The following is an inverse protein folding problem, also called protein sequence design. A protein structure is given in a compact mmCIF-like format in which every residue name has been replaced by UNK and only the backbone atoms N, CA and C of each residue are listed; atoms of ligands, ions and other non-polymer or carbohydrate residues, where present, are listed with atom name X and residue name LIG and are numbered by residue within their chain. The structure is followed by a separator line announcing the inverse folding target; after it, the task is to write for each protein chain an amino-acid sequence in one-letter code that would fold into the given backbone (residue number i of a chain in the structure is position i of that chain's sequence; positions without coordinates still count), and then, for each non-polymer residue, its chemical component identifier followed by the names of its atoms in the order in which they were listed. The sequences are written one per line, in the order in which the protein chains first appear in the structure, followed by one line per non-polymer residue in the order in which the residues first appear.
data_IF_866939410564
#
_entry.id   IF_866939410564
#
_cell.length_a   1.000
_cell.length_b   1.000
_cell.length_c   1.000
_cell.angle_alpha   90.00
_cell.angle_beta   90.00
_cell.angle_gamma   90.00
#
_symmetry.space_group_name_H-M   'P 1'
#
loop_
_entity.id
_entity.type
_entity.pdbx_description
1 polymer ?
#
# COMPACT_ATOMS: atom_id res chain seq x y z
N UNK A 1 23.04 31.41 -21.43
CA UNK A 1 21.85 31.67 -22.67
C UNK A 1 20.71 31.80 -21.22
N UNK A 2 19.61 32.74 -21.75
CA UNK A 2 18.46 32.72 -20.53
C UNK A 2 17.51 31.37 -20.66
N UNK A 3 17.13 30.72 -20.18
CA UNK A 3 16.01 29.77 -19.91
C UNK A 3 14.57 30.06 -19.91
N UNK A 4 13.79 29.32 -19.98
CA UNK A 4 12.63 29.95 -19.74
C UNK A 4 12.31 29.69 -18.58
N UNK A 5 12.81 28.70 -17.67
CA UNK A 5 13.02 28.20 -16.10
C UNK A 5 13.87 29.75 -15.70
N UNK A 6 14.14 30.30 -16.34
CA UNK A 6 14.96 31.96 -15.24
C UNK A 6 13.89 32.37 -15.64
N UNK A 7 12.90 32.55 -16.40
CA UNK A 7 11.91 33.32 -16.93
C UNK A 7 10.95 33.49 -15.78
N UNK A 8 10.53 32.31 -15.59
CA UNK A 8 9.68 31.88 -14.43
C UNK A 8 10.28 31.80 -13.19
N UNK A 9 11.24 31.81 -12.90
CA UNK A 9 11.80 31.95 -11.31
C UNK A 9 11.92 33.73 -10.83
N UNK A 10 12.12 35.02 -11.88
CA UNK A 10 11.60 35.89 -11.97
C UNK A 10 10.40 36.84 -11.69
N UNK A 11 9.44 36.40 -12.45
CA UNK A 11 8.17 36.18 -12.49
C UNK A 11 7.22 36.17 -11.10
N UNK A 12 7.72 34.50 -10.35
CA UNK A 12 7.39 33.69 -9.13
C UNK A 12 8.04 35.08 -8.47
N UNK A 13 9.28 35.35 -8.28
CA UNK A 13 9.97 36.62 -7.44
C UNK A 13 9.08 37.59 -7.24
N UNK A 14 8.78 38.29 -8.50
CA UNK A 14 7.77 39.49 -8.14
C UNK A 14 6.53 39.52 -8.16
N UNK A 15 6.12 38.67 -7.76
CA UNK A 15 4.53 38.40 -7.44
C UNK A 15 4.50 37.62 -5.99
N UNK A 16 5.78 37.52 -5.11
CA UNK A 16 5.42 37.20 -3.91
C UNK A 16 5.22 35.40 -4.07
N UNK A 17 4.90 35.19 -5.03
CA UNK A 17 3.97 33.90 -5.17
C UNK A 17 5.62 32.74 -4.42
N UNK A 18 5.71 32.21 -2.98
CA UNK A 18 6.47 30.87 -2.59
C UNK A 18 6.60 29.61 -3.34
N UNK A 19 6.72 29.94 -4.04
CA UNK A 19 7.23 28.18 -5.27
C UNK A 19 8.30 27.61 -4.08
N UNK A 20 7.54 26.73 -3.29
CA UNK A 20 8.21 25.08 -2.20
C UNK A 20 7.82 24.49 -3.01
N UNK A 21 8.79 23.74 -3.76
CA UNK A 21 8.64 22.52 -4.43
C UNK A 21 8.14 21.08 -3.35
N UNK A 22 7.05 20.58 -3.02
CA UNK A 22 6.90 19.92 -1.97
C UNK A 22 7.60 18.85 -1.44
N UNK A 23 8.97 19.22 -1.76
CA UNK A 23 10.33 18.31 -1.17
C UNK A 23 10.15 17.87 0.22
N UNK A 24 9.59 17.77 1.17
CA UNK A 24 9.38 17.27 1.97
C UNK A 24 8.08 16.84 3.01
N UNK A 25 7.20 16.84 1.84
CA UNK A 25 5.95 15.83 2.15
C UNK A 25 6.36 14.47 2.68
N UNK A 26 6.72 14.57 4.05
CA UNK A 26 6.90 13.51 4.68
C UNK A 26 6.26 12.37 4.67
N UNK A 27 6.55 11.36 3.93
CA UNK A 27 5.39 9.93 3.64
C UNK A 27 4.51 9.19 5.31
N UNK A 28 3.85 9.45 5.21
CA UNK A 28 3.19 9.53 6.48
C UNK A 28 3.33 8.14 6.80
N UNK A 29 4.25 7.12 7.76
CA UNK A 29 4.58 6.02 7.86
C UNK A 29 3.08 5.35 7.80
N UNK A 30 3.02 4.12 6.72
CA UNK A 30 1.70 3.55 7.13
C UNK A 30 1.99 2.50 8.04
N UNK A 31 1.18 2.24 9.34
CA UNK A 31 1.52 1.35 9.76
C UNK A 31 0.93 -0.23 8.99
N UNK A 32 2.25 -0.46 8.79
CA UNK A 32 2.44 -2.14 8.08
C UNK A 32 1.52 -2.65 9.27
N UNK A 33 0.01 -3.09 8.67
CA UNK A 33 -0.67 -4.52 9.49
C UNK A 33 -0.27 -5.01 9.47
N UNK A 34 0.16 -5.56 10.48
CA UNK A 34 0.92 -7.42 11.11
C UNK A 34 -0.40 -7.88 11.05
N UNK A 35 -0.40 -8.42 10.12
CA UNK A 35 -1.16 -9.64 10.47
C UNK A 35 -0.97 -10.43 11.08
N UNK A 36 -1.34 -11.49 12.29
CA UNK A 36 -1.57 -12.35 13.27
C UNK A 36 -0.66 -13.68 12.46
N UNK A 37 -0.38 -14.65 13.04
CA UNK A 37 0.08 -15.82 12.75
C UNK A 37 -1.37 -16.77 12.12
N UNK A 38 -2.75 -16.37 12.95
CA UNK A 38 -3.96 -17.24 12.56
C UNK A 38 -4.55 -16.21 11.35
N UNK A 39 -4.34 -14.85 11.53
CA UNK A 39 -4.83 -13.96 10.38
C UNK A 39 -4.44 -14.87 8.66
N UNK A 40 -2.70 -15.20 8.63
CA UNK A 40 -2.28 -15.29 7.74
C UNK A 40 -2.74 -16.79 7.69
N UNK A 41 -3.32 -17.71 8.41
CA UNK A 41 -3.61 -19.31 8.29
C UNK A 41 -5.36 -18.65 7.89
N UNK A 42 -5.54 -18.23 8.27
CA UNK A 42 -7.41 -17.87 7.62
C UNK A 42 -6.76 -17.53 6.46
N UNK A 43 -6.46 -16.42 6.17
CA UNK A 43 -6.59 -15.45 5.20
C UNK A 43 -5.59 -16.81 3.49
N UNK A 44 -4.94 -17.80 4.05
CA UNK A 44 -3.98 -18.72 3.30
C UNK A 44 -5.07 -19.94 2.95
N UNK A 45 -6.23 -19.58 4.14
CA UNK A 45 -6.87 -20.79 3.68
C UNK A 45 -6.56 -22.05 4.49
N UNK A 46 -5.26 -22.52 5.03
CA UNK A 46 -4.68 -23.56 5.79
C UNK A 46 -5.48 -24.34 6.78
N UNK A 47 -6.09 -23.25 7.07
CA UNK A 47 -7.32 -24.09 8.16
C UNK A 47 -8.51 -24.62 8.09
N UNK A 48 -8.48 -24.60 6.52
CA UNK A 48 -9.94 -24.68 6.22
C UNK A 48 -10.14 -26.69 5.94
N UNK A 49 -11.91 -27.07 6.39
CA UNK A 49 -11.80 -28.03 6.62
C UNK A 49 -11.82 -28.54 5.35
N UNK A 50 -11.49 -30.14 5.12
CA UNK A 50 -11.56 -31.01 4.15
C UNK A 50 -12.34 -32.18 4.23
N UNK A 51 -13.48 -31.97 3.60
CA UNK A 51 -14.45 -33.56 3.45
C UNK A 51 -13.80 -34.14 2.18
N UNK A 52 -13.44 -35.55 2.37
CA UNK A 52 -13.66 -36.74 1.68
C UNK A 52 -14.86 -37.86 2.09
N UNK A 53 -15.09 -38.89 0.69
CA UNK A 53 -15.65 -39.82 0.70
C UNK A 53 -15.05 -40.72 1.30
N UNK A 54 -15.14 -41.58 2.20
CA UNK A 54 -14.79 -42.95 2.46
C UNK A 54 -15.17 -43.98 1.97
N UNK A 55 -14.46 -44.64 2.22
CA UNK A 55 -14.98 -46.39 2.00
C UNK A 55 -16.62 -46.74 1.55
N UNK A 56 -17.21 -46.00 2.85
CA UNK A 56 -18.69 -46.37 3.06
C UNK A 56 -19.45 -45.05 2.29
N UNK A 57 -18.91 -44.86 1.80
CA UNK A 57 -19.76 -43.19 1.17
C UNK A 57 -20.27 -42.05 1.50
N UNK A 58 -19.80 -42.16 3.07
CA UNK A 58 -20.20 -41.31 3.95
C UNK A 58 -19.11 -40.07 3.75
N UNK A 59 -20.09 -38.29 3.51
CA UNK A 59 -18.29 -37.83 3.61
C UNK A 59 -18.13 -37.40 5.16
N UNK A 60 -16.67 -37.39 4.99
CA UNK A 60 -16.10 -37.27 6.58
C UNK A 60 -15.56 -36.18 6.65
N UNK A 61 -15.01 -35.20 7.30
CA UNK A 61 -13.88 -34.53 7.12
C UNK A 61 -12.65 -35.43 7.52
N UNK A 62 -11.28 -35.23 6.68
CA UNK A 62 -10.38 -35.84 6.59
C UNK A 62 -8.95 -34.97 7.39
#
# INVERSE_FOLDING_TARGET
MRTIQDQMRKWIKANNMTYHPERNRKERKRNKERLTEREIKELMGVCRPVYRRGKGGAFRQR
#
